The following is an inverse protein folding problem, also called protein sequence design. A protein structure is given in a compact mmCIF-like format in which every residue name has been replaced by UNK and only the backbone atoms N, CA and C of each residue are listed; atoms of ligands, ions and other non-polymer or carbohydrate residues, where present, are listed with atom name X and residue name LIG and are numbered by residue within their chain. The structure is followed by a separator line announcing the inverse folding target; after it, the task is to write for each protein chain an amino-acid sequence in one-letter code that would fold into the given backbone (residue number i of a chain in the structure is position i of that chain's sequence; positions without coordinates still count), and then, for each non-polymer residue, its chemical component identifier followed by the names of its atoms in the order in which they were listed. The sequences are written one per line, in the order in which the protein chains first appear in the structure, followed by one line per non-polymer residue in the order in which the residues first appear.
data_IF_310113587416
#
_entry.id   IF_310113587416
#
_cell.length_a   1.000
_cell.length_b   1.000
_cell.length_c   1.000
_cell.angle_alpha   90.00
_cell.angle_beta   90.00
_cell.angle_gamma   90.00
#
_symmetry.space_group_name_H-M   'P 1'
#
loop_
_entity.id
_entity.type
_entity.pdbx_description
1 polymer ?
#
# COMPACT_ATOMS: atom_id res chain seq x y z
N UNK A 1 21.78 -9.64 9.56
CA UNK A 1 21.05 -10.88 9.81
C UNK A 1 19.40 -10.46 9.10
N UNK A 2 19.83 -11.46 7.70
CA UNK A 2 18.69 -11.43 6.35
C UNK A 2 17.39 -11.73 6.67
N UNK A 3 16.45 -11.16 7.32
CA UNK A 3 15.43 -11.44 7.56
C UNK A 3 14.80 -11.23 6.28
N UNK A 4 13.87 -12.53 5.95
CA UNK A 4 13.28 -12.60 4.72
C UNK A 4 12.12 -11.70 4.10
N UNK A 5 12.17 -11.38 3.00
CA UNK A 5 11.56 -10.40 1.95
C UNK A 5 9.70 -10.68 2.63
N UNK A 6 9.40 -9.97 3.38
CA UNK A 6 7.84 -10.32 3.94
C UNK A 6 6.95 -10.39 2.25
N UNK A 7 7.25 -9.49 1.68
CA UNK A 7 6.63 -9.16 0.68
C UNK A 7 6.25 -10.78 -0.18
N UNK A 8 7.52 -11.29 -0.75
CA UNK A 8 7.69 -12.60 -1.46
C UNK A 8 7.29 -14.21 -0.44
N UNK A 9 6.96 -13.73 0.86
CA UNK A 9 6.40 -14.98 1.30
C UNK A 9 4.94 -15.01 0.75
N UNK A 10 5.15 -16.51 0.71
CA UNK A 10 3.89 -17.17 -0.26
C UNK A 10 3.12 -17.36 1.00
N UNK A 11 1.45 -16.85 0.49
CA UNK A 11 0.89 -17.48 1.39
C UNK A 11 -0.37 -18.05 0.46
N UNK A 12 -1.16 -19.00 0.53
CA UNK A 12 -1.76 -20.35 -0.84
C UNK A 12 -1.00 -20.16 -1.80
N UNK A 13 0.45 -20.48 -1.90
CA UNK A 13 1.52 -20.27 -3.43
C UNK A 13 1.30 -18.91 -4.04
N UNK A 14 0.89 -18.11 -3.39
CA UNK A 14 0.79 -16.21 -3.84
C UNK A 14 1.74 -15.48 -2.94
N UNK A 15 2.70 -14.59 -3.60
CA UNK A 15 3.54 -13.97 -2.93
C UNK A 15 2.37 -12.91 -2.21
N UNK A 16 2.86 -12.52 -1.07
CA UNK A 16 2.02 -11.37 0.12
C UNK A 16 1.52 -10.16 -1.02
N UNK A 17 2.96 -9.56 -1.69
CA UNK A 17 2.45 -8.40 -2.34
C UNK A 17 1.56 -8.71 -3.63
N UNK A 18 1.53 -9.65 -4.51
CA UNK A 18 0.41 -9.90 -5.53
C UNK A 18 -0.63 -9.95 -4.88
N UNK A 19 -1.26 -10.17 -3.50
CA UNK A 19 -2.75 -10.07 -2.92
C UNK A 19 -3.24 -8.83 -2.55
N UNK A 20 -2.25 -7.78 -2.06
CA UNK A 20 -1.73 -6.42 -1.88
C UNK A 20 -2.24 -5.67 -3.08
N UNK A 21 -1.28 -6.21 -4.49
CA UNK A 21 -1.41 -5.88 -5.78
C UNK A 21 -2.64 -5.54 -6.56
N UNK A 22 -3.57 -7.24 -6.45
CA UNK A 22 -4.63 -7.40 -7.44
C UNK A 22 -6.16 -6.96 -5.91
N UNK A 23 -5.32 -6.00 -5.03
CA UNK A 23 -6.48 -5.15 -4.07
C UNK A 23 -6.51 -4.07 -4.03
N UNK A 24 -5.21 -3.36 -4.49
CA UNK A 24 -5.01 -2.29 -4.86
C UNK A 24 -5.18 -1.60 -6.36
N UNK A 25 -4.89 -2.37 -7.27
CA UNK A 25 -4.96 -2.46 -8.23
C UNK A 25 -6.48 -1.70 -8.57
N UNK A 26 -7.48 -2.16 -8.58
CA UNK A 26 -8.82 -1.34 -8.44
C UNK A 26 -9.16 -0.29 -8.52
N UNK A 27 -8.40 0.38 -7.29
CA UNK A 27 -8.41 1.41 -6.76
C UNK A 27 -7.65 2.78 -7.00
N UNK A 28 -6.62 2.72 -7.97
CA UNK A 28 -5.57 3.46 -8.20
C UNK A 28 -5.38 3.25 -9.98
N UNK A 29 -5.06 4.46 -10.57
CA UNK A 29 -5.07 4.81 -12.12
C UNK A 29 -3.48 4.00 -11.93
N UNK A 30 -2.62 3.49 -11.56
CA UNK A 30 -1.01 3.31 -11.90
C UNK A 30 -0.54 2.48 -10.64
N UNK A 31 0.51 1.50 -11.04
CA UNK A 31 0.93 1.10 -9.62
C UNK A 31 2.32 1.19 -9.46
N UNK A 32 3.22 0.97 -8.61
CA UNK A 32 4.63 0.97 -8.73
C UNK A 32 4.92 0.17 -6.82
N UNK A 33 6.16 -1.08 -7.09
CA UNK A 33 6.95 -1.36 -6.08
C UNK A 33 7.59 -0.54 -5.63
N UNK A 34 7.97 -0.04 -3.63
CA UNK A 34 8.77 0.27 -3.66
C UNK A 34 9.43 -0.93 -2.72
N UNK A 35 10.85 -1.00 -3.29
CA UNK A 35 11.68 -2.44 -2.54
C UNK A 35 13.45 -2.05 -3.12
N UNK A 36 13.74 -2.11 -1.82
CA UNK A 36 15.35 -1.96 -1.88
C UNK A 36 15.66 -3.32 -2.12
N UNK A 37 15.42 -4.36 -2.45
CA UNK A 37 16.12 -5.57 -2.13
C UNK A 37 15.29 -6.71 -3.58
N UNK A 38 16.16 -7.81 -4.13
CA UNK A 38 14.69 -8.83 -4.58
C UNK A 38 13.99 -7.89 -5.74
N UNK A 39 14.66 -6.26 -6.64
CA UNK A 39 13.57 -5.89 -7.68
C UNK A 39 13.11 -6.80 -8.63
N UNK A 40 14.21 -7.60 -8.93
CA UNK A 40 13.85 -8.46 -10.32
C UNK A 40 12.81 -9.39 -10.29
N UNK A 41 12.81 -9.60 -8.85
CA UNK A 41 11.64 -10.61 -8.31
C UNK A 41 10.12 -9.69 -8.37
N UNK A 42 9.98 -8.59 -7.88
CA UNK A 42 8.89 -7.59 -7.70
C UNK A 42 8.42 -7.05 -9.46
N UNK A 43 9.55 -7.32 -10.34
CA UNK A 43 9.33 -6.46 -11.62
C UNK A 43 9.14 -7.70 -12.64
N UNK A 44 8.77 -8.90 -12.29
CA UNK A 44 8.21 -10.19 -12.91
C UNK A 44 6.97 -9.82 -12.83
N UNK A 45 5.77 -9.71 -11.86
CA UNK A 45 4.84 -8.55 -11.50
C UNK A 45 4.02 -7.70 -13.36
N UNK A 46 5.56 -7.29 -13.87
CA UNK A 46 5.32 -6.18 -14.58
C UNK A 46 4.66 -4.66 -14.58
N UNK A 47 5.35 -4.39 -12.89
CA UNK A 47 4.82 -3.33 -12.65
C UNK A 47 6.34 -2.56 -12.30
N UNK A 48 6.65 -0.73 -12.18
CA UNK A 48 7.62 -0.62 -11.71
C UNK A 48 8.42 -1.07 -10.45
N UNK A 49 9.73 -1.57 -10.06
CA UNK A 49 10.46 -1.56 -8.87
C UNK A 49 10.81 -0.97 -8.87
N UNK A 50 10.82 0.73 -7.81
CA UNK A 50 11.45 1.79 -7.11
C UNK A 50 12.21 1.32 -6.00
N UNK A 51 13.38 2.03 -6.18
CA UNK A 51 14.17 1.95 -4.83
C UNK A 51 14.49 3.30 -3.99
N UNK A 52 14.55 3.08 -2.73
CA UNK A 52 15.14 4.46 -1.73
C UNK A 52 16.13 5.38 -2.56
N UNK A 53 15.81 6.80 -2.47
CA UNK A 53 16.37 7.60 -3.08
C UNK A 53 18.34 7.50 -2.82
N UNK A 54 18.17 7.31 -1.65
CA UNK A 54 19.43 7.43 -1.17
C UNK A 54 19.68 6.21 -0.04
N UNK A 55 21.06 5.60 0.31
CA UNK A 55 21.43 4.52 1.35
C UNK A 55 21.78 5.08 2.71
N UNK A 56 21.73 6.40 3.02
CA UNK A 56 21.88 7.00 3.93
C UNK A 56 20.33 7.32 5.70
N UNK A 57 19.61 6.62 4.70
CA UNK A 57 18.33 6.45 5.37
C UNK A 57 17.22 5.34 4.78
N UNK A 58 17.45 4.26 5.72
CA UNK A 58 16.28 3.69 5.79
C UNK A 58 15.04 3.57 5.90
N UNK A 59 13.78 2.91 5.70
CA UNK A 59 12.77 2.43 6.68
C UNK A 59 10.82 3.65 5.49
N UNK A 60 10.36 3.02 6.14
CA UNK A 60 9.10 3.52 5.85
C UNK A 60 8.98 4.64 5.18
N UNK A 61 9.27 5.97 5.50
CA UNK A 61 9.25 7.39 5.17
C UNK A 61 10.58 7.70 3.84
N UNK A 62 11.55 6.73 4.00
CA UNK A 62 12.24 7.02 2.82
C UNK A 62 11.86 6.40 1.79
N UNK A 63 10.74 4.98 1.72
CA UNK A 63 10.20 4.41 0.73
C UNK A 63 9.00 5.61 -0.13
N UNK A 64 8.59 6.28 1.53
CA UNK A 64 7.53 7.24 1.05
C UNK A 64 7.87 8.34 -0.09
N UNK A 65 9.28 9.04 0.77
CA UNK A 65 9.87 9.68 -0.04
C UNK A 65 10.14 9.45 -1.91
N UNK A 66 11.07 8.38 -1.83
CA UNK A 66 10.75 8.25 -3.07
C UNK A 66 9.71 7.83 -4.11
N UNK A 67 8.38 7.25 -3.55
CA UNK A 67 7.43 6.98 -4.07
C UNK A 67 6.61 8.57 -4.41
N UNK A 68 6.71 9.86 -3.60
CA UNK A 68 6.35 11.03 -3.60
C UNK A 68 7.13 11.79 -5.18
N UNK A 69 8.69 11.23 -5.31
CA UNK A 69 9.49 12.42 -6.45
C UNK A 69 9.47 11.22 -7.65
N UNK A 70 8.62 10.08 -7.58
CA UNK A 70 8.61 9.14 -8.63
C UNK A 70 7.30 9.42 -9.01
N UNK A 71 6.32 9.90 -8.79
CA UNK A 71 4.86 10.11 -8.81
C UNK A 71 4.86 11.10 -9.90
N UNK A 72 3.74 10.72 -10.55
CA UNK A 72 3.52 11.73 -11.88
C UNK A 72 2.30 12.38 -12.01
N UNK A 73 1.59 11.99 -10.64
CA UNK A 73 0.23 12.20 -10.25
C UNK A 73 0.60 13.26 -9.09
N UNK A 74 -0.39 13.76 -8.63
CA UNK A 74 -0.01 14.70 -7.88
C UNK A 74 -0.51 14.52 -6.17
N UNK A 75 -1.15 12.90 -6.33
CA UNK A 75 -1.47 11.95 -5.23
C UNK A 75 -1.21 10.32 -5.47
N UNK A 76 -0.24 10.23 -4.01
CA UNK A 76 0.21 8.84 -3.97
C UNK A 76 -0.74 8.61 -2.87
N UNK A 77 -1.41 6.75 -2.77
CA UNK A 77 -1.57 6.10 -1.99
C UNK A 77 -0.42 4.97 -1.48
N UNK A 78 0.06 4.92 -0.13
CA UNK A 78 0.96 3.95 0.25
C UNK A 78 0.68 3.08 0.98
N UNK A 79 0.51 1.44 0.53
CA UNK A 79 0.21 0.64 1.90
C UNK A 79 1.38 -0.52 2.13
N UNK A 80 1.17 -0.99 3.29
CA UNK A 80 2.59 -1.97 3.18
C UNK A 80 1.90 -3.25 2.03
N UNK A 81 3.47 -3.84 1.86
CA UNK A 81 2.92 -5.19 1.17
C UNK A 81 2.81 -6.43 1.40
N UNK A 82 2.85 -6.50 3.17
CA UNK A 82 2.62 -7.13 4.00
C UNK A 82 0.73 -7.45 4.83
N UNK A 83 0.38 -6.17 4.05
CA UNK A 83 -1.05 -6.52 5.01
C UNK A 83 -2.24 -6.50 3.68
N UNK A 84 -2.24 -7.56 3.39
CA UNK A 84 -3.21 -8.32 2.13
C UNK A 84 -4.68 -7.66 2.03
N UNK A 85 -5.23 -7.72 3.50
CA UNK A 85 -6.70 -7.70 4.02
C UNK A 85 -7.06 -6.17 4.53
N UNK A 86 -6.79 -4.87 3.69
CA UNK A 86 -7.01 -4.26 3.68
C UNK A 86 -8.62 -3.90 2.66
N UNK A 87 -9.26 -2.58 3.36
CA UNK A 87 -10.55 -2.29 2.67
C UNK A 87 -10.37 -2.82 1.30
N UNK A 88 -11.24 -2.76 0.60
CA UNK A 88 -11.44 -2.68 -1.26
C UNK A 88 -11.93 -1.33 -1.27
N UNK A 89 -12.45 -0.50 -0.32
CA UNK A 89 -12.90 0.84 -0.74
C UNK A 89 -11.74 1.93 0.00
N UNK A 90 -10.43 1.55 0.31
CA UNK A 90 -9.18 2.20 1.44
C UNK A 90 -9.04 3.35 0.83
N UNK A 91 -9.00 3.63 -0.66
CA UNK A 91 -8.29 5.04 -1.32
C UNK A 91 -9.68 5.88 -1.22
N UNK A 92 -11.00 5.33 -1.67
CA UNK A 92 -12.15 6.31 -2.12
C UNK A 92 -12.08 7.02 -0.30
N UNK A 93 -12.50 6.04 0.77
CA UNK A 93 -12.64 6.66 2.20
C UNK A 93 -11.39 7.34 2.32
N UNK A 94 -9.92 7.52 2.17
CA UNK A 94 -8.96 8.30 2.07
C UNK A 94 -9.46 9.78 1.39
N UNK A 95 -9.97 9.70 0.27
CA UNK A 95 -10.14 10.74 -0.77
C UNK A 95 -11.29 11.35 -0.34
N UNK A 96 -12.67 10.76 0.17
CA UNK A 96 -13.86 11.60 0.49
C UNK A 96 -13.41 12.48 1.98
N UNK A 97 -12.68 11.16 2.89
CA UNK A 97 -12.61 11.91 4.01
C UNK A 97 -11.49 12.89 4.96
N UNK A 98 -9.93 13.31 3.63
CA UNK A 98 -8.82 14.00 4.28
C UNK A 98 -9.43 15.59 3.54
N UNK A 99 -10.49 15.77 3.70
CA UNK A 99 -10.88 17.70 3.16
C UNK A 99 -9.92 18.03 2.85
N UNK A 100 -9.47 19.15 3.42
CA UNK A 100 -8.23 19.98 2.30
C UNK A 100 -6.97 19.84 3.39
N UNK A 101 -7.17 18.54 3.54
CA UNK A 101 -5.24 18.26 4.35
C UNK A 101 -4.62 17.23 3.45
N UNK A 102 -3.27 17.87 3.38
CA UNK A 102 -2.50 17.00 2.40
C UNK A 102 -1.81 15.55 2.53
N UNK A 103 -2.17 14.92 3.58
CA UNK A 103 -2.16 13.60 3.72
C UNK A 103 -3.14 13.09 5.06
N UNK A 104 -3.44 12.18 4.70
CA UNK A 104 -4.60 11.03 5.22
C UNK A 104 -4.14 9.96 6.07
N UNK A 105 -4.38 8.88 7.03
CA UNK A 105 -4.05 8.21 7.07
C UNK A 105 -5.65 6.89 7.75
N UNK A 106 -5.26 5.44 7.51
CA UNK A 106 -6.47 4.90 7.89
C UNK A 106 -6.28 4.48 9.67
N UNK A 107 -7.23 3.88 10.33
CA UNK A 107 -7.84 3.89 11.54
C UNK A 107 -8.79 2.79 11.43
N UNK A 108 -8.44 1.49 12.02
CA UNK A 108 -9.59 0.73 12.06
C UNK A 108 -10.44 0.69 13.45
N UNK A 109 -10.57 2.27 13.99
CA UNK A 109 -11.18 2.82 15.38
C UNK A 109 -10.55 2.45 17.18
N UNK A 110 -9.47 1.49 16.36
CA UNK A 110 -8.97 0.86 17.79
C UNK A 110 -7.44 1.04 17.88
N UNK A 111 -6.59 1.72 16.39
CA UNK A 111 -5.44 1.49 16.33
C UNK A 111 -5.28 2.68 15.11
N UNK A 112 -4.55 3.22 14.96
CA UNK A 112 -4.13 3.74 13.75
C UNK A 112 -3.31 3.23 12.50
N UNK A 113 -3.28 3.17 11.64
CA UNK A 113 -2.27 1.95 10.67
C UNK A 113 -1.87 3.16 9.26
N UNK A 114 -0.58 4.50 10.49
CA UNK A 114 -0.03 4.93 9.51
C UNK A 114 0.65 5.28 7.90
N UNK A 115 0.53 3.36 8.15
CA UNK A 115 1.59 3.14 6.34
C UNK A 115 0.33 2.74 5.41
N UNK A 116 -1.08 2.60 5.83
CA UNK A 116 -2.48 2.90 5.26
C UNK A 116 -2.66 4.42 4.65
N UNK A 117 -1.71 5.01 3.63
CA UNK A 117 -1.64 6.54 3.59
C UNK A 117 -1.93 7.18 2.61
N UNK A 118 -2.37 8.28 2.32
CA UNK A 118 -2.79 9.13 1.00
C UNK A 118 -2.12 10.63 1.44
N UNK A 119 -0.87 10.70 0.37
CA UNK A 119 -0.10 11.97 0.70
C UNK A 119 0.22 12.73 -0.62
N UNK A 120 0.12 13.80 -0.54
CA UNK A 120 0.31 15.03 -1.66
C UNK A 120 1.87 15.31 -1.99
N UNK A 121 1.70 14.63 -3.46
CA UNK A 121 3.14 15.01 -3.95
C UNK A 121 4.37 16.42 -3.04
N UNK A 122 3.61 17.53 -2.91
CA UNK A 122 4.17 18.68 -2.06
C UNK A 122 4.55 18.79 -1.01
N UNK A 123 4.51 17.32 -0.82
CA UNK A 123 4.87 16.85 1.22
C UNK A 123 6.66 16.41 1.12
N UNK A 124 6.69 16.57 -0.20
CA UNK A 124 8.46 15.87 -0.33
C UNK A 124 9.51 16.50 -0.09
N UNK A 125 9.39 18.18 -0.29
CA UNK A 125 10.06 19.09 -0.04
C UNK A 125 10.42 19.13 1.67
N UNK A 126 9.22 18.99 2.37
CA UNK A 126 9.48 19.48 3.84
C UNK A 126 9.50 17.72 4.73
N UNK A 127 9.18 16.13 3.82
CA UNK A 127 9.95 14.87 3.91
C UNK A 127 11.35 15.04 4.00
N UNK A 128 11.89 15.06 3.18
CA UNK A 128 12.99 15.49 2.68
C UNK A 128 13.83 16.04 3.99
N UNK A 129 13.14 17.20 4.11
CA UNK A 129 13.84 17.90 5.25
C UNK A 129 13.70 17.40 6.50
N UNK A 130 12.65 16.81 6.77
CA UNK A 130 12.59 15.72 7.90
C UNK A 130 13.40 14.80 7.65
N UNK A 131 13.70 14.09 7.16
CA UNK A 131 14.95 12.91 7.22
C UNK A 131 16.30 13.43 7.05
N UNK A 132 16.80 14.88 6.58
CA UNK A 132 17.71 15.51 6.62
C UNK A 132 18.57 15.87 8.26
N UNK A 133 17.22 15.64 9.28
CA UNK A 133 17.86 16.34 9.89
C UNK A 133 17.63 15.16 11.04
N UNK A 134 17.95 13.28 10.54
CA UNK A 134 18.00 12.41 11.22
C UNK A 134 16.67 11.88 11.92
N UNK A 135 15.36 12.75 11.51
CA UNK A 135 14.11 12.47 12.01
C UNK A 135 14.00 11.15 10.94
N UNK A 136 12.97 9.98 12.34
CA UNK A 136 12.78 8.54 11.55
C UNK A 136 11.34 8.34 11.44
N UNK A 137 10.08 9.11 12.88
CA UNK A 137 9.16 8.87 13.22
C UNK A 137 7.87 9.32 12.44
N UNK A 138 7.79 8.30 11.51
CA UNK A 138 6.25 8.75 10.81
C UNK A 138 5.13 9.22 11.24
N UNK A 139 4.33 8.77 12.37
CA UNK A 139 3.44 9.68 13.16
C UNK A 139 3.60 10.68 13.02
N UNK A 140 4.99 11.29 14.06
CA UNK A 140 5.36 12.54 14.18
C UNK A 140 5.41 13.66 12.85
N UNK A 141 5.82 12.74 11.58
CA UNK A 141 6.05 13.26 10.26
C UNK A 141 4.58 13.79 10.02
N UNK A 142 3.41 12.67 9.70
CA UNK A 142 1.94 13.26 9.74
C UNK A 142 1.42 14.32 10.74
N UNK A 143 1.79 13.76 11.67
CA UNK A 143 1.09 14.97 12.94
C UNK A 143 2.20 16.24 12.13
N UNK A 144 3.07 16.31 12.21
CA UNK A 144 3.28 17.66 11.51
C UNK A 144 3.14 18.05 10.30
N UNK A 145 2.26 17.55 9.58
CA UNK A 145 2.16 17.65 8.22
C UNK A 145 0.46 17.68 8.22
N UNK A 146 -0.05 17.85 9.63
CA UNK A 146 -1.59 18.32 9.83
C UNK A 146 -2.33 17.05 8.80
N UNK A 147 -1.51 15.66 8.73
CA UNK A 147 -2.94 14.70 8.60
C UNK A 147 -3.71 14.50 8.94
N UNK A 148 -5.09 14.08 8.29
CA UNK A 148 -6.12 13.60 8.59
C UNK A 148 -6.62 12.29 8.80
N UNK A 149 -6.48 11.95 9.90
CA UNK A 149 -7.06 10.43 10.40
C UNK A 149 -8.36 10.25 10.26
N UNK A 150 -8.57 9.06 9.20
CA UNK A 150 -9.80 8.65 8.71
C UNK A 150 -10.27 7.08 8.88
N UNK A 151 -11.14 6.91 9.79
CA UNK A 151 -11.96 6.16 10.22
C UNK A 151 -12.53 4.80 8.91
N UNK A 152 -11.51 4.04 8.90
CA UNK A 152 -11.94 3.04 7.88
C UNK A 152 -13.01 1.69 8.39
N UNK A 153 -14.15 1.53 7.84
CA UNK A 153 -14.66 0.20 8.62
C UNK A 153 -13.75 -0.97 8.09
N UNK A 154 -12.79 -0.84 8.79
CA UNK A 154 -11.85 -2.31 8.68
C UNK A 154 -12.81 -3.65 8.10
N UNK A 155 -13.45 -4.15 7.24
CA UNK A 155 -13.75 -5.18 7.64
C UNK A 155 -13.55 -6.27 8.63
N UNK A 156 -14.78 -5.77 9.55
CA UNK A 156 -14.76 -7.39 10.67
C UNK A 156 -14.47 -8.52 9.98
N UNK A 157 -13.85 -9.85 10.16
CA UNK A 157 -14.26 -11.25 9.85
C UNK A 157 -15.41 -11.43 10.10
N UNK A 158 -16.10 -10.71 9.19
CA UNK A 158 -17.27 -11.61 8.65
C UNK A 158 -17.68 -12.77 7.85
N UNK A 159 -17.57 -13.84 8.03
CA UNK A 159 -18.52 -14.41 7.40
C UNK A 159 -18.80 -14.45 5.87
N UNK A 160 -17.86 -15.50 5.31
CA UNK A 160 -18.03 -16.04 3.94
C UNK A 160 -19.49 -15.69 3.18
N UNK A 161 -19.43 -14.90 1.96
CA UNK A 161 -19.79 -14.90 0.97
C UNK A 161 -18.95 -15.26 -0.45
N UNK A 162 -19.22 -16.23 -0.87
CA UNK A 162 -18.99 -17.43 -1.99
C UNK A 162 -18.76 -15.84 -2.93
N UNK A 163 -17.64 -15.75 -3.65
CA UNK A 163 -17.58 -15.53 -5.10
C UNK A 163 -17.09 -16.74 -5.89
N UNK A 164 -18.55 -17.30 -6.77
CA UNK A 164 -18.22 -18.38 -7.49
C UNK A 164 -17.26 -17.93 -8.60
N UNK A 165 -16.16 -19.17 -9.03
CA UNK A 165 -15.39 -18.84 -10.26
C UNK A 165 -15.84 -18.93 -11.70
N UNK A 166 -15.67 -17.77 -12.15
CA UNK A 166 -15.40 -17.82 -13.47
C UNK A 166 -14.10 -17.96 -14.50
N UNK A 167 -13.91 -18.86 -14.96
CA UNK A 167 -12.49 -19.48 -15.61
C UNK A 167 -13.50 -18.32 -17.01
N UNK A 168 -12.09 -17.69 -17.63
CA UNK A 168 -12.04 -18.05 -19.00
C UNK A 168 -10.74 -17.11 -19.87
N UNK A 169 -9.85 -18.06 -20.13
CA UNK A 169 -8.63 -17.50 -20.74
C UNK A 169 -8.95 -17.12 -22.31
N UNK A 170 -8.23 -16.05 -22.68
CA UNK A 170 -7.95 -15.43 -24.16
C UNK A 170 -8.57 -14.24 -24.71
N UNK A 171 -8.01 -13.78 -25.05
CA UNK A 171 -8.25 -12.61 -26.37
C UNK A 171 -9.59 -11.32 -26.43
N UNK A 172 -8.76 -10.12 -26.46
CA UNK A 172 -8.57 -9.12 -27.35
C UNK A 172 -9.11 -7.83 -26.64
N UNK A 173 -7.54 -6.69 -27.03
CA UNK A 173 -7.72 -5.42 -26.92
C UNK A 173 -8.97 -4.89 -26.84
N UNK A 174 -9.86 -4.44 -26.31
CA UNK A 174 -11.10 -3.66 -26.20
C UNK A 174 -10.35 -2.29 -25.58
N UNK A 175 -10.85 -1.35 -25.63
CA UNK A 175 -10.54 -0.15 -25.35
C UNK A 175 -11.29 -0.01 -24.53
N UNK A 176 -11.27 -0.28 -22.81
CA UNK A 176 -12.18 -0.04 -22.01
C UNK A 176 -12.39 1.41 -21.76
N UNK A 177 -13.44 1.76 -21.73
CA UNK A 177 -14.00 3.00 -21.23
C UNK A 177 -14.23 3.57 -19.85
N UNK A 178 -13.71 4.64 -19.54
CA UNK A 178 -13.33 5.17 -18.61
C UNK A 178 -14.22 4.67 -17.52
N UNK A 179 -13.78 3.60 -16.47
CA UNK A 179 -14.35 3.40 -15.05
C UNK A 179 -14.75 4.70 -14.45
N UNK A 180 -15.90 5.19 -14.16
CA UNK A 180 -15.86 6.21 -13.13
C UNK A 180 -15.37 6.23 -12.06
N UNK A 181 -14.15 6.85 -12.27
CA UNK A 181 -13.16 6.96 -10.44
C UNK A 181 -13.96 7.76 -9.91
N UNK A 182 -14.50 7.38 -8.53
CA UNK A 182 -14.52 8.90 -7.74
C UNK A 182 -13.36 9.78 -7.46
N UNK A 183 -12.32 9.95 -7.86
CA UNK A 183 -10.82 10.13 -7.44
C UNK A 183 -9.82 11.12 -8.67
N UNK A 184 -8.81 11.55 -8.45
CA UNK A 184 -8.21 12.29 -9.59
C UNK A 184 -7.13 10.87 -9.81
N UNK A 185 -6.49 10.84 -10.91
CA UNK A 185 -5.92 9.80 -11.35
C UNK A 185 -4.80 9.92 -9.88
N UNK A 186 -4.65 8.32 -9.29
CA UNK A 186 -3.68 8.27 -8.02
C UNK A 186 -2.35 6.99 -8.41
N UNK A 187 -1.38 7.49 -8.34
CA UNK A 187 -0.19 6.33 -7.89
C UNK A 187 -0.88 5.41 -6.55
N UNK A 188 -0.58 4.15 -7.14
CA UNK A 188 -0.80 3.30 -5.72
C UNK A 188 1.01 2.97 -5.47
N UNK A 189 1.83 2.76 -4.44
CA UNK A 189 2.55 2.41 -3.64
C UNK A 189 2.70 1.50 -3.34
N UNK A 190 2.96 -0.02 -3.40
CA UNK A 190 3.02 -1.09 -2.58
C UNK A 190 4.42 -1.01 -2.07
N UNK A 191 4.34 -0.66 -0.58
CA UNK A 191 5.72 -0.23 0.11
C UNK A 191 6.15 -2.14 0.85
N UNK A 192 7.50 -1.80 0.89
CA UNK A 192 8.91 -2.46 1.29
C UNK A 192 8.21 -2.32 3.06
N UNK A 193 7.89 -3.74 3.73
CA UNK A 193 7.95 -3.79 4.95
C UNK A 193 8.98 -4.17 6.04
N UNK A 194 10.29 -3.22 6.49
CA UNK A 194 10.94 -3.56 7.15
C UNK A 194 10.41 -4.63 8.36
N UNK A 195 11.34 -4.84 9.02
CA UNK A 195 11.80 -6.50 10.10
C UNK A 195 10.52 -6.32 11.18
N UNK A 196 9.77 -5.71 11.41
CA UNK A 196 9.02 -4.72 13.03
C UNK A 196 7.78 -5.25 13.21
N UNK A 197 7.29 -6.04 12.51
CA UNK A 197 5.61 -6.54 12.87
C UNK A 197 5.56 -8.32 12.45
N UNK A 198 5.88 -8.82 13.02
CA UNK A 198 6.22 -10.39 12.98
C UNK A 198 5.07 -10.94 13.15
N UNK A 199 4.11 -10.07 14.32
CA UNK A 199 2.82 -11.05 15.09
C UNK A 199 1.59 -11.35 14.29
N UNK A 200 1.78 -10.14 12.98
CA UNK A 200 0.44 -9.96 12.50
C UNK A 200 0.31 -11.02 11.48
N UNK A 201 1.47 -11.45 10.75
CA UNK A 201 1.40 -12.65 9.58
C UNK A 201 1.72 -14.24 10.24
N UNK A 202 2.07 -13.96 11.68
CA UNK A 202 1.81 -15.30 12.38
C UNK A 202 0.50 -16.44 12.82
N UNK A 203 -0.66 -14.85 12.95
CA UNK A 203 -2.28 -15.09 13.04
C UNK A 203 -3.12 -14.85 11.52
N UNK A 204 -2.26 -14.31 10.93
CA UNK A 204 -3.27 -13.87 9.50
C UNK A 204 -2.83 -15.34 8.67
N UNK A 205 -1.54 -15.97 8.56
CA UNK A 205 -1.19 -17.11 7.86
C UNK A 205 -2.36 -18.10 7.86
N UNK A 206 -2.40 -18.37 9.26
CA UNK A 206 -3.36 -19.39 9.44
C UNK A 206 -4.58 -18.93 9.11
N UNK A 207 -5.43 -18.15 8.89
CA UNK A 207 -6.70 -17.58 8.71
C UNK A 207 -6.81 -17.82 7.23
N UNK A 208 -5.89 -17.17 6.51
CA UNK A 208 -5.87 -17.47 4.86
C UNK A 208 -5.62 -18.59 4.47
N UNK A 209 -4.78 -19.48 5.55
CA UNK A 209 -5.02 -21.05 4.77
C UNK A 209 -6.55 -21.79 5.12
N UNK A 210 -6.74 -20.83 6.09
CA UNK A 210 -8.27 -21.54 6.17
C UNK A 210 -9.24 -21.58 5.35
N UNK A 211 -9.15 -20.19 4.71
CA UNK A 211 -10.12 -19.65 3.54
C UNK A 211 -10.28 -20.78 2.53
N UNK A 212 -9.13 -21.75 2.18
CA UNK A 212 -9.61 -22.38 0.88
C UNK A 212 -9.91 -24.18 1.41
N UNK A 213 -10.45 -23.86 2.60
CA UNK A 213 -10.83 -26.09 2.65
C UNK A 213 -12.19 -25.70 3.05
N UNK A 214 -13.10 -24.74 1.87
CA UNK A 214 -14.59 -24.90 2.34
C UNK A 214 -14.93 -24.57 0.81
#
# INVERSE_FOLDING_TARGET
MGGEDKGLVQVAGIPLYQHVLARLQPQVGSIAISANRNQARYQESGLPAIGDLTTDFSGPLAGILAGLRYAATEWVVFVPCDVPDFPTTLVEQLWQQKGPALAAYASDGERAHPTLALLHTSLAPQLAGYLARGDRKLMLFLDAAGARQVRSLVSKPHSTTLIREKTACAGSRKKDSPMNNPHPPLLGIAAYSGTGKTTLLKQLIPLLRQRKSE
#
